data_IF_354424778668
#
_entry.id   IF_354424778668
#
_cell.length_a   1.000
_cell.length_b   1.000
_cell.length_c   1.000
_cell.angle_alpha   90.00
_cell.angle_beta   90.00
_cell.angle_gamma   90.00
#
_symmetry.space_group_name_H-M   'P 1'
#
loop_
_entity.id
_entity.type
_entity.pdbx_description
1 polymer ?
#
# COMPACT_ATOMS: atom_id res chain seq x y z
N UNK A 1 -6.99 -11.74 -3.33
CA UNK A 1 -7.93 -10.19 -3.61
C UNK A 1 -7.77 -8.92 -4.09
N UNK A 2 -8.90 -8.81 -5.00
CA UNK A 2 -8.36 -7.58 -6.07
C UNK A 2 -9.51 -6.02 -5.28
N UNK A 3 -8.53 -5.02 -4.87
CA UNK A 3 -9.06 -3.95 -3.97
C UNK A 3 -9.11 -2.60 -5.12
N UNK A 4 -8.55 -3.00 -6.02
CA UNK A 4 -8.60 -1.60 -7.35
C UNK A 4 -9.96 -1.46 -7.77
N UNK A 5 -9.68 0.30 -7.54
CA UNK A 5 -11.25 1.10 -8.30
C UNK A 5 -12.17 0.77 -7.32
N UNK A 6 -12.19 -0.18 -6.41
CA UNK A 6 -13.73 0.22 -5.36
C UNK A 6 -13.11 0.61 -3.89
N UNK A 7 -11.99 0.31 -3.74
CA UNK A 7 -10.98 0.84 -2.42
C UNK A 7 -9.94 1.58 -2.35
N UNK A 8 -9.43 1.69 -3.47
CA UNK A 8 -8.37 2.54 -3.43
C UNK A 8 -8.33 2.87 -5.11
N UNK A 9 -7.34 4.08 -5.46
CA UNK A 9 -7.52 4.97 -6.52
C UNK A 9 -5.45 4.97 -7.09
N UNK A 10 -4.86 4.40 -7.98
CA UNK A 10 -3.50 4.87 -8.26
C UNK A 10 -3.78 5.77 -8.86
N UNK A 11 -2.75 7.32 -8.82
CA UNK A 11 -3.02 8.34 -9.42
C UNK A 11 -1.78 8.70 -10.22
N UNK A 12 -0.53 8.36 -9.31
CA UNK A 12 0.72 8.54 -10.14
C UNK A 12 1.71 7.55 -9.95
N UNK A 13 2.45 6.97 -10.48
CA UNK A 13 3.50 6.03 -10.76
C UNK A 13 4.85 6.94 -11.23
N UNK A 14 5.79 7.18 -10.28
CA UNK A 14 7.44 7.53 -10.45
C UNK A 14 7.88 6.53 -10.28
N UNK A 15 8.91 6.49 -11.12
CA UNK A 15 9.94 5.05 -11.58
C UNK A 15 10.75 5.89 -11.42
N UNK A 16 12.48 5.30 -10.79
CA UNK A 16 13.48 5.80 -10.99
C UNK A 16 14.41 4.61 -10.44
N UNK A 17 15.09 3.63 -11.62
CA UNK A 17 15.95 2.73 -11.22
C UNK A 17 15.06 1.51 -10.84
N UNK A 18 15.72 1.17 -9.35
CA UNK A 18 15.50 -0.02 -8.81
C UNK A 18 14.05 0.56 -7.69
N UNK A 19 13.80 2.15 -7.72
CA UNK A 19 12.51 2.47 -6.61
C UNK A 19 11.51 2.85 -7.63
N UNK A 20 10.33 2.81 -7.25
CA UNK A 20 8.94 3.40 -7.59
C UNK A 20 7.91 4.20 -6.17
N UNK A 21 7.79 5.05 -6.38
CA UNK A 21 7.13 5.95 -5.65
C UNK A 21 5.57 5.89 -6.57
N UNK A 22 4.55 5.65 -5.66
CA UNK A 22 3.08 5.57 -5.93
C UNK A 22 2.55 6.14 -5.26
N UNK A 23 1.83 7.43 -5.91
CA UNK A 23 0.76 7.35 -5.01
C UNK A 23 -1.00 7.16 -4.82
N UNK A 24 -1.86 7.28 -4.05
CA UNK A 24 -3.07 6.38 -3.82
C UNK A 24 -3.78 6.96 -3.35
N UNK A 25 -4.91 7.18 -3.45
CA UNK A 25 -6.26 7.45 -2.99
C UNK A 25 -7.17 6.45 -2.26
N UNK A 26 -6.96 6.33 -1.31
CA UNK A 26 -8.23 5.81 -0.22
C UNK A 26 -9.51 6.38 -0.23
N UNK A 27 -10.33 4.97 -0.42
CA UNK A 27 -12.11 5.53 -1.08
C UNK A 27 -12.60 5.07 -0.17
N UNK A 28 -12.96 5.95 0.93
CA UNK A 28 -13.99 5.84 2.11
C UNK A 28 -15.55 4.60 2.08
N UNK A 29 -16.07 4.96 0.75
CA UNK A 29 -16.94 4.22 0.65
C UNK A 29 -16.98 3.18 0.50
N UNK A 30 -16.11 1.89 0.31
CA UNK A 30 -16.07 0.91 -0.15
C UNK A 30 -16.73 -0.03 1.34
N UNK A 31 -17.04 -0.98 1.00
CA UNK A 31 -18.24 -1.43 2.07
C UNK A 31 -17.56 -2.27 2.81
N UNK A 32 -16.34 -2.93 2.87
CA UNK A 32 -15.65 -3.05 3.77
C UNK A 32 -15.42 -2.15 5.41
N UNK A 33 -15.61 -1.09 4.87
CA UNK A 33 -15.32 -0.62 5.76
C UNK A 33 -16.71 -0.52 7.08
N UNK A 34 -17.72 -0.74 6.19
CA UNK A 34 -19.02 -1.30 7.21
C UNK A 34 -19.00 -2.59 8.30
N UNK A 35 -18.25 -3.27 8.05
CA UNK A 35 -18.17 -4.65 8.52
C UNK A 35 -16.98 -4.56 9.82
N UNK A 36 -15.77 -3.63 9.37
CA UNK A 36 -14.41 -3.17 10.04
C UNK A 36 -14.74 -2.22 10.73
N UNK A 37 -14.58 -2.13 12.11
CA UNK A 37 -14.99 -0.49 13.25
C UNK A 37 -16.07 -0.11 12.46
N UNK A 38 -17.13 -0.15 12.51
CA UNK A 38 -18.16 0.72 11.81
C UNK A 38 -18.20 2.20 12.29
N UNK A 39 -17.94 2.62 14.00
CA UNK A 39 -17.75 3.84 14.18
C UNK A 39 -16.49 4.66 13.74
N UNK A 40 -15.24 4.08 13.29
CA UNK A 40 -14.47 4.65 13.51
C UNK A 40 -13.67 3.58 12.43
N UNK A 41 -14.09 3.57 11.05
CA UNK A 41 -13.38 2.97 9.89
C UNK A 41 -11.69 3.01 9.32
N UNK A 42 -11.29 1.73 9.90
CA UNK A 42 -9.61 1.76 9.69
C UNK A 42 -9.18 0.94 8.95
N UNK A 43 -8.48 1.34 7.48
CA UNK A 43 -7.83 0.05 6.65
C UNK A 43 -7.31 -1.01 7.39
N UNK A 44 -8.01 -1.91 7.08
CA UNK A 44 -7.11 -3.37 7.91
C UNK A 44 -5.84 -3.49 7.23
N UNK A 45 -5.13 -3.95 7.82
CA UNK A 45 -3.91 -4.49 7.80
C UNK A 45 -3.50 -5.21 6.22
N UNK A 46 -4.54 -6.42 6.30
CA UNK A 46 -4.30 -7.15 5.12
C UNK A 46 -4.44 -6.43 4.21
N UNK A 47 -5.70 -5.80 4.08
CA UNK A 47 -6.11 -4.48 2.72
C UNK A 47 -4.68 -4.09 2.29
N UNK A 48 -3.98 -3.26 3.56
CA UNK A 48 -2.41 -2.35 2.77
C UNK A 48 -1.52 -3.23 2.15
N UNK A 49 -1.31 -4.44 3.31
CA UNK A 49 -0.32 -5.26 2.29
C UNK A 49 -0.49 -5.82 0.65
N UNK A 50 -2.14 -5.92 0.27
CA UNK A 50 -2.70 -6.16 -0.78
C UNK A 50 -2.74 -4.59 -1.92
N UNK A 51 -2.51 -3.93 -1.60
CA UNK A 51 -2.67 -2.78 -1.92
C UNK A 51 -0.73 -2.60 -2.72
N UNK A 52 -0.05 -2.75 -1.20
CA UNK A 52 1.43 -2.52 -1.62
C UNK A 52 1.41 -3.78 -2.93
N UNK A 53 0.99 -5.30 -2.64
CA UNK A 53 1.38 -5.90 -4.03
C UNK A 53 0.85 -5.16 -5.36
N UNK A 54 -0.21 -5.02 -4.87
CA UNK A 54 -0.99 -4.37 -6.59
C UNK A 54 -0.23 -3.29 -6.91
N UNK A 55 0.29 -2.76 -6.24
CA UNK A 55 1.49 -1.13 -7.00
C UNK A 55 2.68 -1.82 -6.83
N UNK A 56 3.27 -2.97 -7.11
CA UNK A 56 4.08 -3.25 -7.04
C UNK A 56 4.26 -4.33 -8.32
N UNK A 57 2.84 -4.93 -8.77
CA UNK A 57 2.22 -5.47 -9.97
C UNK A 57 2.29 -4.74 -11.15
N UNK A 58 1.72 -3.29 -11.14
CA UNK A 58 2.16 -2.05 -12.31
C UNK A 58 3.14 -1.44 -12.11
N UNK A 59 4.24 -1.56 -11.16
CA UNK A 59 5.25 -1.20 -11.43
C UNK A 59 5.66 -2.10 -12.39
N UNK A 60 6.16 -3.37 -11.96
CA UNK A 60 6.90 -4.73 -12.41
C UNK A 60 5.69 -5.19 -13.90
N UNK A 61 4.76 -4.66 -14.15
CA UNK A 61 3.73 -5.03 -15.19
C UNK A 61 3.94 -6.56 -15.50
N UNK A 62 3.47 -7.21 -14.45
CA UNK A 62 3.44 -8.23 -14.35
C UNK A 62 2.51 -8.96 -12.90
N UNK A 63 1.99 -10.06 -12.90
CA UNK A 63 1.65 -10.29 -11.73
C UNK A 63 2.50 -11.16 -10.34
N UNK A 64 2.19 -10.90 -9.16
CA UNK A 64 3.62 -11.17 -7.92
C UNK A 64 2.90 -11.63 -6.68
N UNK A 65 3.54 -12.18 -5.55
CA UNK A 65 2.84 -12.38 -4.76
C UNK A 65 4.40 -12.50 -3.59
N UNK A 66 3.74 -12.27 -2.19
CA UNK A 66 5.18 -12.06 -0.92
C UNK A 66 5.57 -13.57 -1.19
N UNK A 67 6.80 -13.76 -1.45
CA UNK A 67 7.08 -15.12 -1.31
C UNK A 67 7.63 -15.62 0.36
N UNK A 68 8.14 -14.46 1.22
CA UNK A 68 8.04 -14.22 2.90
C UNK A 68 7.98 -12.72 3.19
N UNK A 69 7.45 -12.72 4.05
CA UNK A 69 7.48 -11.11 4.74
C UNK A 69 8.70 -11.37 5.88
N UNK A 70 9.60 -10.40 5.80
CA UNK A 70 10.61 -10.68 6.95
C UNK A 70 10.53 -9.68 7.89
N UNK A 71 9.65 -8.38 7.63
CA UNK A 71 9.91 -7.75 8.79
C UNK A 71 8.31 -6.28 8.38
N UNK A 72 7.24 -6.19 9.19
CA UNK A 72 5.96 -5.26 8.79
C UNK A 72 6.28 -4.79 10.40
N UNK A 73 5.88 -3.60 10.25
CA UNK A 73 5.93 -3.08 11.02
C UNK A 73 4.73 -1.90 11.00
N UNK A 74 3.39 -1.64 11.35
CA UNK A 74 2.52 -0.97 11.63
C UNK A 74 2.76 0.40 12.35
N UNK A 75 3.09 1.49 12.19
CA UNK A 75 3.31 2.72 12.89
C UNK A 75 2.48 3.52 13.57
N UNK A 76 1.17 3.26 12.49
CA UNK A 76 0.25 4.29 12.71
C UNK A 76 -1.32 3.54 12.13
N UNK A 77 -2.49 3.90 12.45
CA UNK A 77 -3.45 3.55 12.00
C UNK A 77 -3.86 4.24 10.55
N UNK A 78 -4.19 3.48 9.16
CA UNK A 78 -5.09 4.12 8.48
C UNK A 78 -6.45 4.71 8.50
N UNK A 79 -6.74 5.75 8.72
CA UNK A 79 -8.04 6.21 8.72
C UNK A 79 -8.54 6.64 7.68
N UNK A 80 -9.26 6.04 6.93
CA UNK A 80 -9.81 6.17 5.52
C UNK A 80 -11.28 8.13 5.78
N UNK A 81 -10.41 8.68 5.01
CA UNK A 81 -11.50 9.86 5.16
C UNK A 81 -11.43 10.74 3.45
N UNK A 82 -12.45 11.64 3.89
CA UNK A 82 -12.28 12.42 2.54
C UNK A 82 -10.92 12.86 2.05
N UNK A 83 -10.07 12.71 0.65
CA UNK A 83 -9.17 13.33 0.77
C UNK A 83 -7.86 12.66 1.31
N UNK A 84 -7.99 11.35 1.85
CA UNK A 84 -7.21 10.53 1.74
C UNK A 84 -5.85 10.06 1.14
N UNK A 85 -4.77 10.71 1.24
CA UNK A 85 -3.54 10.06 0.30
C UNK A 85 -2.66 9.92 0.49
N UNK A 86 -2.12 8.45 0.26
CA UNK A 86 -0.75 7.59 0.54
C UNK A 86 0.44 7.33 -0.65
N UNK A 87 1.08 7.81 -0.29
CA UNK A 87 2.66 7.46 -0.48
C UNK A 87 3.19 6.08 -0.82
N UNK A 88 3.36 5.54 -1.49
CA UNK A 88 4.15 4.47 -1.44
C UNK A 88 5.67 4.17 -2.21
N UNK A 89 6.46 4.16 -1.21
CA UNK A 89 8.07 3.62 -1.83
C UNK A 89 8.46 2.39 -1.82
N UNK A 90 8.94 2.12 -2.86
CA UNK A 90 9.13 0.70 -3.31
C UNK A 90 10.61 1.01 -3.84
N UNK A 91 11.45 -0.04 -2.96
CA UNK A 91 12.54 -0.10 -3.83
C UNK A 91 12.98 -2.25 -3.64
N UNK A 92 13.21 -2.33 -5.35
CA UNK A 92 13.47 -3.49 -5.36
C UNK A 92 14.70 -3.89 -5.76
N UNK A 93 15.39 -5.13 -5.14
CA UNK A 93 16.53 -5.32 -5.54
C UNK A 93 16.61 -7.13 -6.34
N UNK A 94 17.39 -7.20 -6.89
CA UNK A 94 18.40 -8.18 -7.73
C UNK A 94 17.52 -9.46 -7.24
N UNK A 95 17.26 -9.49 -6.24
CA UNK A 95 17.12 -10.57 -5.47
C UNK A 95 15.85 -10.86 -5.15
N UNK A 96 14.98 -9.52 -5.86
CA UNK A 96 13.52 -9.70 -5.74
C UNK A 96 13.03 -9.48 -3.63
N UNK A 97 14.28 -8.83 -3.05
CA UNK A 97 13.87 -8.37 -1.77
C UNK A 97 13.29 -7.10 -1.88
N UNK A 98 12.19 -6.47 -0.89
CA UNK A 98 11.54 -5.28 -1.39
C UNK A 98 12.00 -4.72 -0.05
N UNK A 99 11.89 -3.23 -0.14
CA UNK A 99 11.63 -2.54 1.08
C UNK A 99 10.57 -1.46 0.89
N UNK A 100 9.15 -1.41 1.54
CA UNK A 100 8.60 -0.32 1.33
C UNK A 100 8.45 0.17 2.65
N UNK A 101 8.11 1.63 2.26
CA UNK A 101 7.55 2.75 3.20
C UNK A 101 6.23 3.15 2.85
N UNK A 102 5.26 3.35 3.74
CA UNK A 102 4.03 4.06 3.38
C UNK A 102 3.59 5.29 3.97
N UNK A 103 3.72 6.08 3.65
CA UNK A 103 3.12 7.66 4.10
C UNK A 103 2.28 8.27 4.43
N UNK A 104 1.24 9.18 5.19
CA UNK A 104 0.46 9.98 4.75
C UNK A 104 0.77 11.13 3.83
N UNK A 105 0.34 11.26 2.91
CA UNK A 105 0.64 12.30 2.16
C UNK A 105 0.56 13.94 2.68
N UNK A 106 -0.37 14.15 3.69
CA UNK A 106 -0.35 15.75 4.05
C UNK A 106 0.72 16.07 4.91
N UNK A 107 0.78 14.57 5.70
CA UNK A 107 1.93 14.95 6.98
C UNK A 107 3.26 14.02 7.07
N UNK A 108 3.25 13.41 6.17
CA UNK A 108 4.33 12.55 5.79
C UNK A 108 4.61 11.77 6.99
N UNK A 109 3.61 11.47 8.06
CA UNK A 109 3.73 10.40 8.82
C UNK A 109 3.75 9.34 8.26
N UNK A 110 4.59 8.31 8.94
CA UNK A 110 5.34 6.87 8.72
C UNK A 110 4.06 6.15 8.87
N UNK A 111 3.56 5.26 8.17
CA UNK A 111 2.47 4.28 8.45
C UNK A 111 3.11 2.93 8.64
N UNK A 112 3.35 2.85 7.35
CA UNK A 112 3.97 1.11 7.54
C UNK A 112 5.60 0.98 7.45
N UNK A 113 5.71 0.49 7.29
CA UNK A 113 7.47 -0.63 7.24
C UNK A 113 7.59 -1.97 6.94
N UNK A 114 7.95 -2.07 5.50
CA UNK A 114 7.79 -3.27 5.09
C UNK A 114 9.15 -3.80 4.50
N UNK A 115 9.53 -5.34 4.56
CA UNK A 115 10.62 -5.95 4.15
C UNK A 115 10.26 -7.26 3.68
N UNK A 116 10.30 -7.59 2.82
CA UNK A 116 9.63 -8.55 2.00
C UNK A 116 10.43 -8.99 0.93
N UNK A 117 10.56 -10.52 0.64
CA UNK A 117 10.51 -10.84 -0.71
C UNK A 117 9.60 -11.46 -1.29
N UNK A 118 9.57 -10.98 -2.47
CA UNK A 118 8.58 -11.32 -3.74
C UNK A 118 8.87 -12.26 -4.71
N UNK A 119 7.78 -13.13 -5.68
CA UNK A 119 7.90 -14.10 -6.18
C UNK A 119 8.24 -13.77 -7.59
#
# INVERSE_FOLDING_TARGET
MILNENFYKIHDIARDGNSATVRVELLPSHPIYAGHFPEQPVVPGVCTLTIIKECIEKVLGRSTSYASIKECKYMSALIPDENLYITISITIDEDKNIKVVVKRECTQETVLKLKAMIR
#
